data_IF_336275141469
#
_entry.id   IF_336275141469
#
_cell.length_a   1.000
_cell.length_b   1.000
_cell.length_c   1.000
_cell.angle_alpha   90.00
_cell.angle_beta   90.00
_cell.angle_gamma   90.00
#
_symmetry.space_group_name_H-M   'P 1'
#
loop_
_entity.id
_entity.type
_entity.pdbx_description
1 polymer ?
#
# COMPACT_ATOMS: atom_id res chain seq x y z
N UNK A 1 -38.80 -19.09 -4.02
CA UNK A 1 -38.04 -18.39 -3.15
C UNK A 1 -37.84 -16.63 -3.84
N UNK A 2 -38.02 -15.68 -3.36
CA UNK A 2 -38.10 -14.34 -4.18
C UNK A 2 -36.71 -14.29 -4.31
N UNK A 3 -36.26 -14.04 -5.87
CA UNK A 3 -35.64 -13.30 -6.17
C UNK A 3 -35.18 -12.20 -5.25
N UNK A 4 -33.74 -11.73 -4.87
CA UNK A 4 -33.97 -10.55 -4.30
C UNK A 4 -33.55 -9.94 -5.96
N UNK A 5 -33.98 -8.66 -6.37
CA UNK A 5 -33.68 -7.93 -7.43
C UNK A 5 -32.90 -6.77 -6.85
N UNK A 6 -32.29 -6.13 -7.68
CA UNK A 6 -31.11 -5.57 -7.74
C UNK A 6 -31.58 -4.26 -7.08
N UNK A 7 -31.05 -3.42 -6.50
CA UNK A 7 -31.35 -1.64 -6.05
C UNK A 7 -31.15 -1.02 -7.32
N UNK A 8 -32.20 -0.08 -7.16
CA UNK A 8 -31.73 1.17 -8.25
C UNK A 8 -30.34 2.44 -8.02
N UNK A 9 -29.54 2.57 -8.54
CA UNK A 9 -28.64 3.31 -8.37
C UNK A 9 -28.94 4.62 -6.98
N UNK A 10 -30.48 5.19 -7.72
CA UNK A 10 -31.12 5.96 -6.84
C UNK A 10 -31.38 5.95 -5.51
N UNK A 11 -31.26 4.55 -4.88
CA UNK A 11 -31.36 4.01 -3.64
C UNK A 11 -30.52 3.25 -3.51
N UNK A 12 -29.48 3.49 -3.94
CA UNK A 12 -28.45 3.05 -3.11
C UNK A 12 -27.58 4.16 -2.02
N UNK A 13 -27.03 3.21 -0.90
CA UNK A 13 -26.44 4.39 0.21
C UNK A 13 -24.56 3.98 0.05
N UNK A 14 -24.23 5.19 0.84
CA UNK A 14 -22.86 5.45 1.21
C UNK A 14 -22.29 4.38 1.18
N UNK A 15 -21.08 3.48 1.09
CA UNK A 15 -20.08 2.46 2.11
C UNK A 15 -18.67 3.21 2.64
N UNK A 16 -18.53 3.33 3.59
CA UNK A 16 -17.73 3.58 3.79
C UNK A 16 -16.35 2.12 3.90
N UNK A 17 -16.89 1.05 3.97
CA UNK A 17 -15.88 0.08 4.25
C UNK A 17 -16.89 -1.58 3.01
N UNK A 18 -16.71 -1.03 1.57
CA UNK A 18 -17.11 -1.53 0.95
C UNK A 18 -16.30 -3.10 0.43
N UNK A 19 -16.53 -3.98 0.64
CA UNK A 19 -16.06 -5.65 0.56
C UNK A 19 -15.62 -6.00 -1.31
N UNK A 20 -16.93 -5.74 -1.76
CA UNK A 20 -16.65 -6.33 -3.41
C UNK A 20 -17.07 -5.42 -4.00
N UNK A 21 -16.99 -5.40 -5.27
CA UNK A 21 -17.52 -4.67 -6.25
C UNK A 21 -18.03 -5.46 -7.71
N UNK A 22 -18.96 -4.74 -7.77
CA UNK A 22 -20.10 -5.99 -9.07
C UNK A 22 -19.40 -5.13 -10.05
N UNK A 23 -19.07 -6.06 -11.14
CA UNK A 23 -18.68 -5.67 -12.40
C UNK A 23 -19.49 -6.69 -13.55
N UNK A 24 -19.07 -6.13 -15.10
CA UNK A 24 -19.26 -6.88 -15.99
C UNK A 24 -18.01 -7.19 -17.11
N UNK A 25 -18.03 -8.24 -17.60
CA UNK A 25 -16.99 -8.34 -18.56
C UNK A 25 -17.32 -7.90 -20.07
N UNK A 26 -16.41 -8.05 -20.78
CA UNK A 26 -16.47 -7.71 -21.91
C UNK A 26 -18.00 -8.77 -23.15
N UNK A 27 -18.40 -9.37 -22.19
CA UNK A 27 -19.22 -10.30 -22.91
C UNK A 27 -20.83 -10.06 -21.94
N UNK A 28 -20.54 -9.10 -20.86
CA UNK A 28 -21.55 -8.95 -20.30
C UNK A 28 -22.22 -9.98 -19.20
N UNK A 29 -21.20 -10.92 -18.62
CA UNK A 29 -21.64 -11.71 -17.57
C UNK A 29 -21.23 -11.09 -16.65
N UNK A 30 -21.98 -11.12 -15.56
CA UNK A 30 -21.79 -10.33 -14.03
C UNK A 30 -21.09 -11.25 -13.63
N UNK A 31 -20.07 -10.00 -12.80
CA UNK A 31 -18.87 -10.65 -11.93
C UNK A 31 -18.51 -10.15 -10.43
N UNK A 32 -18.02 -10.96 -9.45
CA UNK A 32 -18.08 -9.60 -8.23
C UNK A 32 -15.80 -9.66 -8.01
N UNK A 33 -15.46 -8.84 -7.81
CA UNK A 33 -13.90 -8.57 -7.47
C UNK A 33 -14.10 -8.24 -6.01
N UNK A 34 -13.62 -8.94 -5.30
CA UNK A 34 -13.10 -8.74 -4.03
C UNK A 34 -12.23 -7.32 -3.82
N UNK A 35 -12.64 -6.43 -3.32
CA UNK A 35 -11.56 -5.53 -2.73
C UNK A 35 -10.61 -5.55 -2.64
N UNK A 36 -10.36 -6.75 -1.54
CA UNK A 36 -8.77 -6.57 -0.85
C UNK A 36 -7.67 -7.43 -2.21
N UNK A 37 -8.52 -7.75 -3.24
CA UNK A 37 -7.30 -8.52 -4.17
C UNK A 37 -6.87 -7.57 -5.31
N UNK A 38 -8.35 -6.72 -5.62
CA UNK A 38 -8.18 -5.35 -6.25
C UNK A 38 -6.56 -4.72 -5.80
N UNK A 39 -7.09 -4.01 -4.47
CA UNK A 39 -6.22 -3.68 -4.22
C UNK A 39 -4.89 -4.00 -3.68
N UNK A 40 -4.73 -5.13 -3.02
CA UNK A 40 -2.99 -5.80 -3.61
C UNK A 40 -2.57 -5.73 -5.23
N UNK A 41 -3.07 -5.25 -5.96
CA UNK A 41 -2.48 -5.28 -7.25
C UNK A 41 -2.31 -3.36 -7.34
N UNK A 42 -2.62 -2.84 -6.18
CA UNK A 42 -2.56 -1.26 -6.30
C UNK A 42 -1.53 -0.38 -5.51
N UNK A 43 -1.19 0.55 -5.92
CA UNK A 43 -0.25 0.94 -4.38
C UNK A 43 -1.59 1.85 -3.80
N UNK A 44 -0.93 1.65 -2.46
CA UNK A 44 -1.96 2.53 -1.65
C UNK A 44 -1.23 3.30 -0.64
N UNK A 45 -1.94 4.81 -0.33
CA UNK A 45 -1.58 5.54 0.40
C UNK A 45 -1.86 5.25 1.65
N UNK A 46 -1.31 5.05 2.53
CA UNK A 46 -1.84 5.01 3.89
C UNK A 46 -1.69 5.73 4.87
N UNK A 47 -1.31 6.91 4.85
CA UNK A 47 -1.52 8.06 5.35
C UNK A 47 -0.24 8.14 6.58
N UNK A 48 -0.79 8.44 7.24
CA UNK A 48 0.29 8.64 8.86
C UNK A 48 0.79 7.23 9.48
N UNK A 49 1.76 7.02 9.04
CA UNK A 49 2.01 5.62 10.41
C UNK A 49 2.24 5.26 11.72
N UNK A 50 2.17 5.77 12.70
CA UNK A 50 2.80 6.51 13.81
C UNK A 50 3.40 5.51 14.70
N UNK A 51 3.70 3.72 14.24
CA UNK A 51 4.72 2.91 14.99
C UNK A 51 4.56 1.96 14.28
N UNK A 52 4.44 1.94 12.87
CA UNK A 52 4.69 0.53 12.34
C UNK A 52 6.45 0.77 11.70
N UNK A 53 7.29 -0.72 11.69
CA UNK A 53 8.26 -1.01 10.94
C UNK A 53 7.33 -0.99 9.64
N UNK A 54 8.39 -0.39 8.29
CA UNK A 54 8.19 -0.21 6.96
C UNK A 54 7.76 -1.49 5.93
N UNK A 55 8.41 -2.83 7.45
CA UNK A 55 8.69 -3.94 6.62
C UNK A 55 7.35 -4.87 6.25
N UNK A 56 6.25 -4.40 6.75
CA UNK A 56 4.88 -4.90 6.72
C UNK A 56 3.57 -3.97 5.88
N UNK A 57 3.93 -3.01 5.23
CA UNK A 57 3.54 -2.09 4.40
C UNK A 57 2.63 -2.46 3.08
N UNK A 58 3.69 -3.51 2.05
CA UNK A 58 3.34 -3.76 0.72
C UNK A 58 4.13 -2.82 -0.04
N UNK A 59 3.31 -3.07 -1.01
CA UNK A 59 3.60 -1.88 -1.96
C UNK A 59 2.47 -0.44 -2.15
N UNK A 60 3.13 0.39 -0.95
CA UNK A 60 2.53 1.67 -0.33
C UNK A 60 3.34 3.11 -0.35
N UNK A 61 2.66 3.71 -0.35
CA UNK A 61 3.62 5.43 0.42
C UNK A 61 2.32 5.99 1.15
N UNK A 62 2.94 6.89 1.93
CA UNK A 62 2.79 7.51 3.28
C UNK A 62 3.67 8.08 3.85
N UNK A 63 3.45 8.52 5.28
CA UNK A 63 4.59 9.13 6.12
C UNK A 63 4.65 8.08 7.18
N UNK A 64 6.29 8.18 7.87
CA UNK A 64 6.30 7.35 8.91
C UNK A 64 7.10 7.86 9.56
N UNK A 65 7.39 7.60 11.08
CA UNK A 65 8.43 8.36 11.65
C UNK A 65 9.21 7.55 12.00
N UNK A 66 10.27 7.67 12.29
CA UNK A 66 11.72 7.01 12.74
C UNK A 66 12.02 5.90 13.59
N UNK A 67 10.87 5.91 14.50
CA UNK A 67 11.46 5.68 16.07
C UNK A 67 11.21 3.33 15.32
N UNK A 68 10.59 3.28 14.98
CA UNK A 68 10.67 1.37 14.42
C UNK A 68 10.68 1.09 13.07
N UNK A 69 11.48 1.94 12.33
CA UNK A 69 11.98 1.62 10.50
C UNK A 69 13.09 1.53 10.49
N UNK A 70 14.00 2.15 11.50
CA UNK A 70 15.13 1.91 11.58
C UNK A 70 15.80 3.02 10.19
N UNK A 71 14.65 3.60 10.18
CA UNK A 71 15.93 4.86 8.82
C UNK A 71 16.19 5.84 9.96
N UNK A 72 16.04 6.75 11.13
CA UNK A 72 16.42 7.86 11.65
C UNK A 72 16.23 9.20 10.86
N UNK A 73 15.53 8.99 9.73
CA UNK A 73 14.27 10.00 9.55
C UNK A 73 13.07 9.60 9.39
N UNK A 74 12.43 11.36 10.42
CA UNK A 74 10.82 11.39 9.67
C UNK A 74 10.35 12.20 8.36
N UNK A 75 9.57 11.21 7.41
CA UNK A 75 8.90 11.93 6.34
C UNK A 75 8.48 10.29 5.38
N UNK A 76 8.06 11.23 4.32
CA UNK A 76 7.71 10.55 3.29
C UNK A 76 8.30 9.15 2.63
N UNK A 77 7.69 8.46 2.37
CA UNK A 77 7.90 6.69 2.31
C UNK A 77 7.23 6.84 1.08
N UNK A 78 8.25 5.68 0.23
CA UNK A 78 7.50 5.06 -1.00
C UNK A 78 8.03 2.97 -0.80
N UNK A 79 6.98 2.40 -0.92
CA UNK A 79 7.60 0.90 -0.69
C UNK A 79 6.92 0.03 -1.76
N UNK A 80 7.70 -0.88 -2.54
CA UNK A 80 7.40 -1.38 -3.96
C UNK A 80 7.75 -2.98 -3.40
N UNK A 81 6.79 -3.62 -3.55
CA UNK A 81 7.10 -5.27 -3.46
C UNK A 81 6.81 -5.92 -4.14
N UNK A 82 7.68 -6.88 -4.93
CA UNK A 82 7.66 -7.51 -6.34
C UNK A 82 8.47 -8.80 -5.73
N UNK A 83 7.74 -9.96 -6.34
CA UNK A 83 8.10 -11.48 -5.87
C UNK A 83 8.98 -11.63 -5.04
N UNK A 84 8.23 -10.74 -3.44
CA UNK A 84 8.92 -11.31 -2.50
C UNK A 84 10.36 -10.31 -2.25
N UNK A 85 10.69 -9.77 -3.37
CA UNK A 85 11.21 -8.36 -2.71
C UNK A 85 10.83 -7.13 -2.05
N UNK A 86 11.70 -6.31 -1.67
CA UNK A 86 11.30 -5.15 -1.55
C UNK A 86 12.51 -3.88 -2.06
N UNK A 87 12.08 -3.04 -2.11
CA UNK A 87 12.78 -1.70 -2.54
C UNK A 87 11.67 -0.75 -1.54
N UNK A 88 12.58 -0.30 -0.54
CA UNK A 88 12.05 1.26 0.20
C UNK A 88 12.55 2.12 -0.08
N UNK A 89 12.07 3.73 -0.10
CA UNK A 89 12.62 4.82 -0.40
C UNK A 89 12.43 6.01 0.81
N UNK A 90 12.81 6.70 1.38
CA UNK A 90 12.37 7.54 1.94
C UNK A 90 13.23 8.84 2.59
N UNK A 91 12.53 10.22 2.39
CA UNK A 91 12.60 11.75 2.27
C UNK A 91 12.41 12.03 3.70
N UNK A 92 13.47 12.80 4.17
CA UNK A 92 12.89 13.68 5.57
C UNK A 92 11.46 14.78 5.26
N UNK A 93 10.92 14.90 6.35
CA UNK A 93 10.05 16.10 6.53
C UNK A 93 10.92 17.15 5.94
N UNK A 94 12.52 17.42 6.14
CA UNK A 94 12.91 18.81 6.22
C UNK A 94 13.56 18.81 5.24
N UNK A 95 13.65 18.21 3.88
CA UNK A 95 14.13 17.61 2.71
C UNK A 95 15.59 17.95 2.84
N UNK A 96 16.48 17.48 4.10
CA UNK A 96 17.75 17.32 4.35
C UNK A 96 18.30 15.76 3.67
N UNK A 97 17.68 14.75 3.50
CA UNK A 97 18.07 13.46 3.83
C UNK A 97 17.13 12.40 2.86
N UNK A 98 17.99 11.70 2.48
CA UNK A 98 17.18 10.75 1.61
C UNK A 98 18.03 9.39 1.51
N UNK A 99 17.12 8.29 1.98
CA UNK A 99 17.51 6.96 2.73
C UNK A 99 16.81 5.91 1.46
N UNK A 100 17.17 5.08 1.07
CA UNK A 100 16.99 3.85 0.91
C UNK A 100 17.28 2.31 1.54
N UNK A 101 16.28 1.28 1.49
CA UNK A 101 17.13 -0.09 1.96
C UNK A 101 16.37 -1.13 1.17
N UNK A 102 16.84 -1.86 0.82
CA UNK A 102 16.16 -3.49 0.12
C UNK A 102 15.92 -4.54 1.36
N UNK A 103 14.51 -5.46 0.81
CA UNK A 103 14.68 -6.76 1.21
C UNK A 103 15.36 -7.90 0.10
N UNK A 104 15.64 -9.11 0.79
CA UNK A 104 16.46 -9.77 -0.47
C UNK A 104 15.66 -11.05 0.28
N UNK A 105 14.24 -11.98 -0.23
CA UNK A 105 14.12 -12.55 -0.19
C UNK A 105 14.59 -14.11 0.31
N UNK A 106 15.74 -14.38 -0.70
CA UNK A 106 16.11 -15.42 -0.87
C UNK A 106 17.20 -15.71 0.56
N UNK A 107 17.52 -14.51 0.87
CA UNK A 107 18.14 -14.43 2.15
C UNK A 107 17.68 -14.27 3.56
N UNK A 108 16.21 -13.86 3.53
CA UNK A 108 15.64 -13.19 4.44
C UNK A 108 15.88 -12.00 4.97
N UNK A 109 16.67 -11.24 4.61
CA UNK A 109 17.45 -10.15 5.27
C UNK A 109 16.93 -8.88 4.76
N UNK A 110 16.55 -7.95 5.50
CA UNK A 110 16.89 -6.69 5.36
C UNK A 110 18.13 -6.21 5.34
N UNK A 111 18.30 -5.10 3.89
CA UNK A 111 19.70 -4.28 4.38
C UNK A 111 19.82 -3.15 5.14
N UNK A 112 20.04 -2.63 5.75
CA UNK A 112 20.46 -1.72 6.37
C UNK A 112 19.87 -0.36 5.84
N UNK A 113 19.61 1.21 6.16
CA UNK A 113 19.03 1.41 5.81
C UNK A 113 20.32 2.33 4.94
N UNK A 114 20.73 2.80 3.77
CA UNK A 114 21.36 3.72 3.21
C UNK A 114 21.47 5.14 3.05
N UNK A 115 21.75 6.36 3.09
CA UNK A 115 22.01 7.34 2.69
C UNK A 115 22.48 7.47 1.70
N UNK A 116 21.13 8.85 0.75
CA UNK A 116 22.04 9.23 -0.50
C UNK A 116 21.82 11.00 -0.02
N UNK A 117 23.54 11.34 -0.16
CA UNK A 117 23.60 12.49 0.38
C UNK A 117 24.33 13.54 -1.48
N UNK A 118 22.92 14.67 -1.84
CA UNK A 118 23.47 14.95 -2.68
C UNK A 118 24.19 16.27 -1.93
N UNK A 119 25.48 16.19 -3.22
CA UNK A 119 26.72 17.43 -2.95
C UNK A 119 26.56 18.41 -3.95
#
# INVERSE_FOLDING_TARGET
>A
MAEKQDIREDQMTEMTNPQKIRCLDSEGNSGLILLSTLLLKTMRNVGYLSSNDLKNVGTSCGYAISTEDGSGINGLFLSIEAMGYYFQIKVSYTGDSLKFRVYNKESDIWINWRSISFT
#
